data_IF_006656962305
#
_entry.id   IF_006656962305
#
_cell.length_a   1.000
_cell.length_b   1.000
_cell.length_c   1.000
_cell.angle_alpha   90.00
_cell.angle_beta   90.00
_cell.angle_gamma   90.00
#
_symmetry.space_group_name_H-M   'P 1'
#
loop_
_entity.id
_entity.type
_entity.pdbx_description
1 polymer ?
#
# COMPACT_ATOMS: atom_id res chain seq x y z
N UNK A 1 -24.73 -15.10 30.78
CA UNK A 1 -25.72 -13.32 30.38
C UNK A 1 -24.18 -13.74 29.31
N UNK A 2 -24.70 -13.64 27.86
CA UNK A 2 -24.40 -13.63 26.45
C UNK A 2 -23.10 -13.86 26.35
N UNK A 3 -22.42 -15.18 25.74
CA UNK A 3 -21.39 -14.85 24.90
C UNK A 3 -21.84 -14.33 23.74
N UNK A 4 -20.88 -12.96 23.28
CA UNK A 4 -20.86 -12.62 22.45
C UNK A 4 -19.99 -13.60 20.99
N UNK A 5 -20.80 -13.98 20.37
CA UNK A 5 -20.44 -15.00 19.49
C UNK A 5 -20.13 -13.74 17.98
N UNK A 6 -18.94 -13.72 17.96
CA UNK A 6 -18.56 -12.41 16.57
C UNK A 6 -18.80 -13.60 15.64
N UNK A 7 -19.74 -12.68 14.48
CA UNK A 7 -19.80 -13.59 13.41
C UNK A 7 -18.88 -13.09 12.16
N UNK A 8 -18.09 -13.92 11.86
CA UNK A 8 -17.00 -13.93 11.04
C UNK A 8 -16.10 -15.73 10.62
N UNK A 9 -17.80 -15.79 9.69
CA UNK A 9 -17.44 -17.41 9.13
C UNK A 9 -16.33 -17.34 7.63
N UNK A 10 -15.47 -17.31 7.52
CA UNK A 10 -14.81 -17.96 6.20
C UNK A 10 -14.01 -18.71 6.68
N UNK A 11 -14.47 -19.91 7.23
CA UNK A 11 -13.72 -21.31 7.26
C UNK A 11 -13.71 -22.34 6.14
N UNK A 12 -13.32 -22.38 5.09
CA UNK A 12 -13.16 -23.46 3.73
C UNK A 12 -11.98 -24.32 3.75
N UNK A 13 -11.53 -25.55 4.19
CA UNK A 13 -9.98 -26.00 3.76
C UNK A 13 -9.02 -25.90 4.58
N UNK A 14 -8.38 -26.83 5.37
CA UNK A 14 -7.33 -26.92 5.09
C UNK A 14 -6.33 -26.88 4.25
N UNK A 15 -5.61 -25.45 4.31
CA UNK A 15 -4.69 -24.81 3.83
C UNK A 15 -3.70 -24.03 4.28
N UNK A 16 -2.41 -24.46 4.99
CA UNK A 16 -1.68 -23.49 5.42
C UNK A 16 -0.97 -22.22 4.48
N UNK A 17 -1.69 -22.07 3.09
CA UNK A 17 -1.62 -20.97 2.19
C UNK A 17 -2.51 -19.97 2.22
N UNK A 18 -3.45 -19.75 3.27
CA UNK A 18 -4.44 -18.81 3.64
C UNK A 18 -3.97 -17.71 4.04
N UNK A 19 -4.38 -16.10 3.91
CA UNK A 19 -4.61 -15.27 4.25
C UNK A 19 -5.96 -14.71 4.91
N UNK A 20 -5.73 -14.30 6.72
CA UNK A 20 -6.73 -13.83 7.16
C UNK A 20 -7.43 -12.85 6.94
N UNK A 21 -6.36 -11.21 6.10
CA UNK A 21 -6.96 -10.53 5.55
C UNK A 21 -5.67 -9.95 4.46
N UNK A 22 -6.82 -9.09 3.71
CA UNK A 22 -6.21 -8.29 2.53
C UNK A 22 -6.26 -7.06 2.67
N UNK A 23 -5.18 -6.27 2.76
CA UNK A 23 -5.21 -4.98 2.71
C UNK A 23 -5.02 -4.15 1.33
N UNK A 24 -5.48 -3.40 0.83
CA UNK A 24 -5.28 -2.84 -0.62
C UNK A 24 -4.96 -1.19 -0.57
N UNK A 25 -3.76 -0.95 -0.86
CA UNK A 25 -3.10 0.16 -0.49
C UNK A 25 -2.42 0.14 0.75
N UNK A 26 -0.81 0.75 0.23
CA UNK A 26 0.31 0.49 1.42
C UNK A 26 0.38 2.13 1.95
N UNK A 27 -0.86 3.00 1.50
CA UNK A 27 -1.03 4.45 1.91
C UNK A 27 -0.74 4.66 3.81
N UNK A 28 -1.24 5.76 4.05
CA UNK A 28 -0.92 5.31 5.66
C UNK A 28 -2.16 4.78 6.93
N UNK A 29 -3.45 4.89 6.11
CA UNK A 29 -4.32 4.03 6.58
C UNK A 29 -4.28 2.53 6.18
N UNK A 30 -3.83 2.47 5.21
CA UNK A 30 -3.44 0.78 4.85
C UNK A 30 -2.30 0.03 5.90
N UNK A 31 -0.97 0.50 5.81
CA UNK A 31 0.52 0.30 6.51
C UNK A 31 -0.17 0.22 8.03
N UNK A 32 -0.99 1.19 8.78
CA UNK A 32 -1.42 1.22 9.92
C UNK A 32 -2.51 0.29 10.00
N UNK A 33 -2.99 -0.36 9.57
CA UNK A 33 -3.91 -1.67 9.37
C UNK A 33 -3.35 -2.70 9.57
N UNK A 34 -2.66 -2.67 8.16
CA UNK A 34 -2.04 -4.28 8.14
C UNK A 34 -0.66 -4.20 9.06
N UNK A 35 -0.10 -3.31 9.95
CA UNK A 35 0.78 -3.83 11.03
C UNK A 35 -0.21 -4.07 12.52
N UNK A 36 -1.20 -3.18 12.65
CA UNK A 36 -1.72 -3.91 13.75
C UNK A 36 -2.29 -5.09 13.83
N UNK A 37 -3.20 -5.45 12.51
CA UNK A 37 -3.34 -7.07 12.18
C UNK A 37 -2.19 -7.98 12.19
N UNK A 38 -1.26 -7.85 11.75
CA UNK A 38 -0.09 -8.24 12.00
C UNK A 38 0.42 -8.85 13.40
N UNK A 39 0.05 -7.72 13.82
CA UNK A 39 0.81 -7.68 15.57
C UNK A 39 -0.13 -8.60 16.11
N UNK A 40 -1.39 -8.56 16.11
CA UNK A 40 -2.39 -9.09 16.50
C UNK A 40 -2.64 -11.01 16.11
N UNK A 41 -1.57 -11.02 15.51
CA UNK A 41 -1.30 -12.36 14.83
C UNK A 41 -1.83 -12.82 13.41
N UNK A 42 -2.61 -11.94 12.87
CA UNK A 42 -3.27 -12.41 11.56
C UNK A 42 -2.28 -12.33 10.55
N UNK A 43 -2.31 -13.42 9.77
CA UNK A 43 -1.74 -13.54 8.19
C UNK A 43 -2.30 -12.48 7.44
N UNK A 44 -1.51 -11.70 6.92
CA UNK A 44 -2.08 -10.28 6.82
C UNK A 44 -1.40 -10.36 5.14
N UNK A 45 -2.29 -10.09 3.97
CA UNK A 45 -1.55 -9.39 2.92
C UNK A 45 -1.86 -8.23 2.19
N UNK A 46 -0.60 -7.48 1.86
CA UNK A 46 -0.88 -5.76 1.43
C UNK A 46 -0.57 -6.12 0.03
N UNK A 47 -1.57 -5.79 -0.53
CA UNK A 47 -0.71 -5.08 -2.11
C UNK A 47 -1.42 -3.86 -2.04
N UNK A 48 -0.11 -3.15 -3.28
CA UNK A 48 -0.34 -1.76 -3.64
C UNK A 48 -0.09 -1.95 -4.83
N UNK A 49 -0.86 -0.85 -5.90
CA UNK A 49 -0.47 -0.49 -7.14
C UNK A 49 0.55 0.14 -7.78
N UNK A 50 1.68 1.22 -6.87
CA UNK A 50 2.70 1.53 -6.78
C UNK A 50 3.69 0.52 -7.35
N UNK A 51 4.69 1.39 -7.38
CA UNK A 51 6.46 0.91 -7.01
C UNK A 51 6.53 0.80 -5.76
N UNK A 52 7.97 0.06 -5.69
CA UNK A 52 8.20 -0.45 -4.18
C UNK A 52 9.77 1.04 -4.32
N UNK A 53 9.10 1.58 -3.18
CA UNK A 53 10.02 3.03 -3.22
C UNK A 53 11.25 2.38 -1.39
N UNK A 54 12.13 2.59 -1.68
CA UNK A 54 13.23 2.23 -0.41
C UNK A 54 13.45 4.28 -0.43
N UNK A 55 13.86 3.68 0.99
CA UNK A 55 14.13 5.73 1.91
C UNK A 55 15.35 6.02 0.95
N UNK A 56 16.04 5.25 0.14
CA UNK A 56 17.38 6.31 -0.93
C UNK A 56 17.11 6.71 -2.35
N UNK A 57 15.77 5.79 -2.51
CA UNK A 57 14.79 6.43 -3.86
C UNK A 57 14.45 7.86 -4.02
N UNK A 58 13.78 8.09 -2.39
CA UNK A 58 13.60 9.26 -2.22
C UNK A 58 14.74 10.66 -2.17
N UNK A 59 14.55 11.50 -3.26
CA UNK A 59 15.04 12.87 -3.11
C UNK A 59 15.95 13.59 -2.03
N UNK A 60 16.74 13.79 -1.81
CA UNK A 60 17.00 14.56 -0.46
C UNK A 60 17.51 15.92 -0.23
N UNK A 61 17.59 16.58 -1.57
CA UNK A 61 17.21 17.96 -1.85
C UNK A 61 16.80 17.95 -2.98
N UNK A 62 15.93 19.86 -2.65
CA UNK A 62 15.13 20.15 -3.83
C UNK A 62 15.34 20.37 -5.40
N UNK A 63 16.64 20.29 -5.84
CA UNK A 63 17.23 19.92 -7.57
C UNK A 63 16.59 18.57 -7.74
N UNK A 64 16.96 17.32 -7.01
CA UNK A 64 16.60 16.06 -7.10
C UNK A 64 15.19 16.41 -7.13
N UNK A 65 14.63 16.15 -6.14
CA UNK A 65 12.69 16.61 -5.97
C UNK A 65 12.36 17.16 -6.95
N UNK A 66 12.58 18.17 -8.12
CA UNK A 66 11.95 18.43 -9.21
C UNK A 66 12.29 17.58 -10.39
N UNK A 67 13.46 16.55 -10.79
CA UNK A 67 13.86 16.00 -11.25
C UNK A 67 13.36 14.63 -11.09
N UNK A 68 12.59 14.20 -10.22
CA UNK A 68 12.09 13.36 -9.46
C UNK A 68 10.70 13.35 -9.88
N UNK A 69 9.91 14.73 -9.85
CA UNK A 69 8.28 14.69 -10.09
C UNK A 69 8.29 14.68 -11.67
N UNK A 70 7.08 14.09 -11.93
CA UNK A 70 6.02 14.15 -13.01
C UNK A 70 5.59 15.43 -13.20
N UNK A 71 4.79 15.63 -13.95
CA UNK A 71 3.94 16.81 -13.78
C UNK A 71 2.96 16.41 -15.36
N UNK A 72 1.77 16.28 -15.18
CA UNK A 72 0.65 15.95 -16.04
C UNK A 72 -0.39 16.89 -16.26
N UNK A 73 -0.53 17.51 -17.58
CA UNK A 73 -1.64 18.44 -17.50
C UNK A 73 -2.42 17.65 -18.63
N UNK A 74 -3.40 16.79 -18.30
CA UNK A 74 -4.34 16.93 -18.88
C UNK A 74 -5.40 17.17 -19.34
N UNK A 75 -5.55 18.81 -20.00
CA UNK A 75 -5.86 19.61 -20.60
C UNK A 75 -5.32 20.20 -21.80
N UNK A 76 -4.29 20.06 -21.87
CA UNK A 76 -2.77 20.61 -22.59
C UNK A 76 -2.46 19.35 -23.46
N UNK A 77 -2.38 18.18 -23.08
CA UNK A 77 -1.59 16.81 -23.61
C UNK A 77 0.14 17.08 -23.24
N UNK A 78 0.54 17.51 -22.17
CA UNK A 78 1.39 18.09 -22.39
C UNK A 78 1.99 17.14 -20.86
N UNK A 79 3.18 16.20 -20.97
CA UNK A 79 3.53 16.04 -19.44
C UNK A 79 5.38 16.65 -19.51
N UNK A 80 5.52 16.64 -18.82
CA UNK A 80 6.83 16.96 -18.30
C UNK A 80 7.25 16.03 -17.17
N UNK A 81 8.44 15.57 -17.11
CA UNK A 81 9.35 14.56 -16.37
C UNK A 81 9.29 13.11 -16.69
N UNK A 82 10.26 12.20 -15.96
CA UNK A 82 10.50 11.02 -16.07
C UNK A 82 8.98 10.13 -16.23
N UNK A 83 9.00 9.29 -17.03
CA UNK A 83 7.79 7.98 -17.01
C UNK A 83 7.72 7.43 -15.87
N UNK A 84 8.93 7.18 -15.18
CA UNK A 84 9.06 6.50 -13.91
C UNK A 84 9.56 7.53 -12.64
N UNK A 85 8.75 8.70 -12.82
CA UNK A 85 8.87 9.58 -11.82
C UNK A 85 7.98 9.02 -10.34
N UNK A 86 9.34 9.37 -9.06
CA UNK A 86 8.54 9.18 -7.93
C UNK A 86 7.20 9.60 -7.62
N UNK A 87 7.27 11.28 -7.91
CA UNK A 87 6.06 11.70 -7.75
C UNK A 87 5.07 11.75 -9.59
N UNK A 88 4.05 11.51 -9.20
CA UNK A 88 3.23 11.75 -10.50
C UNK A 88 2.17 12.61 -9.99
#
# INVERSE_FOLDING_TARGET
MEEVRSEGCFADGDKEDGYDAIVVGSGYGGSVAACRMSTAGLKVCLIEKGRRWEAQDFPTDSLHMLLASRIESRNLGISFGPKNALLQ
#
